data_IF_711535275876
#
_entry.id   IF_711535275876
#
_cell.length_a   1.000
_cell.length_b   1.000
_cell.length_c   1.000
_cell.angle_alpha   90.00
_cell.angle_beta   90.00
_cell.angle_gamma   90.00
#
_symmetry.space_group_name_H-M   'P 1'
#
loop_
_entity.id
_entity.type
_entity.pdbx_description
1 polymer ?
#
# COMPACT_ATOMS: atom_id res chain seq x y z
N UNK A 1 -8.31 -19.17 23.04
CA UNK A 1 -9.46 -18.10 22.08
C UNK A 1 -9.61 -19.28 20.88
N UNK A 2 -10.79 -19.87 20.47
CA UNK A 2 -11.29 -20.15 19.60
C UNK A 2 -11.09 -20.60 18.07
N UNK A 3 -10.18 -19.20 17.69
CA UNK A 3 -9.48 -19.21 16.54
C UNK A 3 -8.36 -19.26 16.46
N UNK A 4 -7.22 -19.91 16.99
CA UNK A 4 -5.99 -20.44 17.22
C UNK A 4 -5.86 -21.86 16.74
N UNK A 5 -7.08 -22.53 16.31
CA UNK A 5 -6.74 -23.36 15.39
C UNK A 5 -6.75 -23.38 13.60
N UNK A 6 -7.41 -22.58 13.51
CA UNK A 6 -7.85 -21.86 11.95
C UNK A 6 -6.74 -20.94 11.62
N UNK A 7 -5.72 -20.77 12.39
CA UNK A 7 -4.79 -19.55 12.00
C UNK A 7 -5.20 -18.14 11.77
N UNK A 8 -6.15 -17.72 11.93
CA UNK A 8 -7.19 -15.97 11.91
C UNK A 8 -6.93 -15.41 13.13
N UNK A 9 -6.62 -14.12 12.81
CA UNK A 9 -6.48 -13.26 14.00
C UNK A 9 -7.41 -12.16 13.89
N UNK A 10 -7.88 -11.60 15.43
CA UNK A 10 -8.72 -10.40 14.82
C UNK A 10 -8.45 -9.40 13.78
N UNK A 11 -7.05 -9.25 13.91
CA UNK A 11 -6.40 -8.21 12.73
C UNK A 11 -6.88 -8.73 11.35
N UNK A 12 -6.44 -10.03 10.88
CA UNK A 12 -6.96 -10.39 9.91
C UNK A 12 -8.19 -10.73 9.37
N UNK A 13 -9.65 -10.83 10.57
CA UNK A 13 -11.10 -10.27 10.35
C UNK A 13 -11.50 -8.80 9.72
N UNK A 14 -10.79 -8.50 10.35
CA UNK A 14 -10.83 -6.69 10.31
C UNK A 14 -10.29 -6.47 8.99
N UNK A 15 -9.18 -7.12 8.53
CA UNK A 15 -8.27 -6.03 7.35
C UNK A 15 -8.96 -6.99 6.03
N UNK A 16 -9.45 -8.35 6.23
CA UNK A 16 -10.51 -8.58 5.21
C UNK A 16 -11.58 -8.24 5.06
N UNK A 17 -12.15 -7.87 5.85
CA UNK A 17 -13.76 -7.46 6.25
C UNK A 17 -13.36 -6.12 5.49
N UNK A 18 -12.33 -4.80 5.72
CA UNK A 18 -12.35 -3.53 5.76
C UNK A 18 -12.24 -3.45 4.12
N UNK A 19 -11.29 -4.46 3.34
CA UNK A 19 -10.67 -4.60 2.36
C UNK A 19 -12.13 -4.96 1.31
N UNK A 20 -12.64 -5.67 1.80
CA UNK A 20 -14.51 -6.59 1.05
C UNK A 20 -15.15 -5.47 1.41
N UNK A 21 -15.10 -4.76 1.83
CA UNK A 21 -16.54 -3.56 1.74
C UNK A 21 -15.78 -2.24 1.30
N UNK A 22 -14.20 -2.01 1.66
CA UNK A 22 -13.61 -0.72 0.83
C UNK A 22 -14.52 -0.10 -0.33
N UNK A 23 -14.74 -1.31 -1.55
CA UNK A 23 -15.69 -0.50 -2.94
C UNK A 23 -17.00 -0.15 -2.30
N UNK A 24 -17.84 -0.80 -1.67
CA UNK A 24 -18.65 -0.29 -1.05
C UNK A 24 -18.94 0.92 -0.56
N UNK A 25 -18.53 1.34 0.47
CA UNK A 25 -17.97 2.57 1.54
C UNK A 25 -17.45 3.42 0.41
N UNK A 26 -16.85 3.24 -0.33
CA UNK A 26 -16.19 3.91 -1.72
C UNK A 26 -17.57 5.00 -2.60
N UNK A 27 -18.39 3.56 -2.73
CA UNK A 27 -19.49 4.90 -3.23
C UNK A 27 -20.53 5.12 -2.62
N UNK A 28 -20.46 5.14 -0.98
CA UNK A 28 -21.54 5.79 0.14
C UNK A 28 -20.84 6.94 0.66
N UNK A 29 -19.80 6.81 0.84
CA UNK A 29 -18.85 8.07 1.58
C UNK A 29 -17.74 8.49 0.32
N UNK A 30 -18.16 9.62 0.70
CA UNK A 30 -17.08 10.79 -0.42
C UNK A 30 -15.55 10.46 0.15
N UNK A 31 -15.75 10.63 1.34
CA UNK A 31 -14.16 10.77 1.91
C UNK A 31 -13.52 9.63 1.41
N UNK A 32 -14.04 8.08 1.24
CA UNK A 32 -13.60 6.78 1.01
C UNK A 32 -13.10 7.07 -0.21
N UNK A 33 -13.46 7.58 -1.22
CA UNK A 33 -12.87 7.95 -2.58
C UNK A 33 -11.37 8.26 -2.34
N UNK A 34 -11.00 9.20 -1.77
CA UNK A 34 -9.41 9.74 -1.54
C UNK A 34 -8.56 8.92 -1.42
N UNK A 35 -9.15 7.77 -0.68
CA UNK A 35 -8.24 6.87 -0.11
C UNK A 35 -7.81 5.79 -1.02
N UNK A 36 -6.69 4.95 -1.31
CA UNK A 36 -6.50 3.69 -2.22
C UNK A 36 -5.54 2.90 -1.34
N UNK A 37 -5.88 1.47 -1.69
CA UNK A 37 -5.21 0.34 -1.33
C UNK A 37 -4.23 0.33 -2.93
N UNK A 38 -2.99 0.02 -2.50
CA UNK A 38 -2.10 -0.26 -3.00
C UNK A 38 -0.80 -1.40 -2.33
N UNK A 39 -0.85 -2.41 -3.40
CA UNK A 39 0.46 -3.07 -3.09
C UNK A 39 2.16 -3.03 -3.42
N UNK A 40 2.80 -3.51 -2.37
CA UNK A 40 4.15 -3.38 -3.01
C UNK A 40 4.77 -5.29 -2.71
N UNK A 41 5.69 -5.60 -3.49
CA UNK A 41 6.23 -7.39 -3.50
C UNK A 41 7.69 -7.36 -3.60
N UNK A 42 8.58 -7.60 -2.25
CA UNK A 42 9.83 -8.39 -3.19
C UNK A 42 9.70 -9.64 -2.65
N UNK A 43 10.63 -10.31 -3.27
CA UNK A 43 10.90 -11.61 -2.87
C UNK A 43 11.73 -11.66 -1.91
N UNK A 44 10.65 -12.07 -0.77
CA UNK A 44 11.44 -12.68 0.43
C UNK A 44 12.46 -13.44 0.76
N UNK A 45 13.31 -13.64 2.22
CA UNK A 45 14.10 -15.21 2.17
C UNK A 45 13.23 -16.18 2.34
N UNK A 46 11.64 -16.00 2.52
CA UNK A 46 10.99 -17.28 3.26
C UNK A 46 10.17 -17.86 2.00
N UNK A 47 10.37 -16.89 0.63
CA UNK A 47 9.69 -17.54 0.16
C UNK A 47 10.42 -19.32 -0.74
N UNK A 48 11.65 -19.48 -0.59
CA UNK A 48 12.22 -20.66 -0.41
C UNK A 48 11.32 -22.14 0.26
N UNK A 49 10.48 -21.54 1.68
CA UNK A 49 10.12 -22.46 2.35
C UNK A 49 8.09 -22.50 2.02
N UNK A 50 7.86 -21.43 0.98
CA UNK A 50 6.33 -21.37 0.49
C UNK A 50 7.01 -22.15 -1.47
N UNK A 51 5.24 -22.68 -1.71
CA UNK A 51 5.27 -22.79 -3.03
C UNK A 51 4.58 -21.94 -3.92
N UNK A 52 3.93 -20.69 -3.65
CA UNK A 52 2.98 -20.07 -4.27
C UNK A 52 3.56 -17.86 -3.58
N UNK A 53 4.06 -17.53 -4.94
CA UNK A 53 4.30 -16.31 -4.30
C UNK A 53 2.80 -15.34 -3.32
N UNK A 54 1.74 -16.21 -4.06
CA UNK A 54 0.47 -15.58 -2.55
C UNK A 54 0.83 -15.90 -1.45
N UNK A 55 1.76 -16.74 -0.63
CA UNK A 55 2.20 -17.27 0.35
C UNK A 55 3.37 -16.43 0.95
N UNK A 56 4.24 -15.14 0.10
CA UNK A 56 5.41 -14.82 0.69
C UNK A 56 4.75 -13.30 1.11
N UNK A 57 4.12 -13.50 2.70
CA UNK A 57 3.77 -12.20 3.04
C UNK A 57 4.64 -11.26 3.69
N UNK A 58 5.95 -12.03 3.82
CA UNK A 58 6.88 -10.96 4.49
C UNK A 58 7.63 -10.16 3.14
N UNK A 59 7.35 -10.47 1.93
CA UNK A 59 7.58 -9.38 0.79
C UNK A 59 6.93 -8.93 0.21
N UNK A 60 5.24 -8.71 0.85
CA UNK A 60 4.16 -8.26 0.82
C UNK A 60 4.38 -6.44 1.83
N UNK A 61 3.94 -5.17 1.84
CA UNK A 61 3.41 -4.44 2.09
C UNK A 61 2.38 -3.67 1.21
N UNK A 62 1.31 -3.49 1.77
CA UNK A 62 0.24 -2.78 1.97
C UNK A 62 0.31 -1.74 1.92
N UNK A 63 -0.30 -0.40 1.17
CA UNK A 63 -0.01 1.12 1.02
C UNK A 63 -1.49 1.13 1.35
N UNK A 64 -2.16 2.06 2.12
CA UNK A 64 -2.59 3.38 2.48
C UNK A 64 -2.72 4.65 1.57
N UNK A 65 -2.98 5.13 0.65
CA UNK A 65 -3.00 6.55 0.36
C UNK A 65 -3.38 7.31 0.00
N UNK A 66 -2.98 8.63 -0.58
CA UNK A 66 -4.16 9.66 -0.03
C UNK A 66 -3.08 11.05 -0.74
N UNK A 67 -3.77 12.06 -1.35
CA UNK A 67 -3.46 12.88 -2.36
C UNK A 67 -3.50 14.14 -1.28
N UNK A 68 -2.95 14.96 -0.29
CA UNK A 68 -2.78 15.51 0.26
C UNK A 68 -3.96 17.21 -0.06
N UNK A 69 -3.79 17.28 -1.04
CA UNK A 69 -4.56 18.66 -1.99
C UNK A 69 -5.98 18.20 -2.16
N UNK A 70 -6.54 16.52 -1.64
CA UNK A 70 -8.13 16.52 -1.70
C UNK A 70 -8.50 17.27 -0.59
N UNK A 71 -7.73 17.52 0.91
CA UNK A 71 -8.46 17.45 2.27
C UNK A 71 -7.77 19.21 2.75
N UNK A 72 -7.23 20.16 1.36
CA UNK A 72 -6.45 21.07 1.54
C UNK A 72 -7.41 22.62 0.90
N UNK A 73 -7.23 23.49 1.49
CA UNK A 73 -8.17 24.43 0.90
C UNK A 73 -7.53 24.57 -0.83
N UNK A 74 -8.36 25.61 -1.80
CA UNK A 74 -8.02 25.69 -3.37
C UNK A 74 -6.70 25.96 -3.57
N UNK A 75 -6.36 27.06 -2.74
CA UNK A 75 -5.03 27.91 -2.73
C UNK A 75 -4.05 26.88 -2.78
N UNK A 76 -3.89 25.62 -1.93
CA UNK A 76 -2.77 24.72 -1.63
C UNK A 76 -2.42 23.67 -2.53
N UNK A 77 -4.34 23.40 -2.96
CA UNK A 77 -4.44 22.19 -4.22
C UNK A 77 -4.04 22.34 -5.15
N UNK A 78 -3.79 23.81 -5.51
CA UNK A 78 -3.70 24.41 -7.08
C UNK A 78 -1.74 23.99 -6.60
N UNK A 79 -0.95 24.65 -5.65
CA UNK A 79 0.03 24.37 -5.63
C UNK A 79 0.73 22.65 -6.02
N UNK A 80 -0.30 21.99 -4.46
CA UNK A 80 0.14 20.91 -4.54
C UNK A 80 0.10 19.76 -6.15
N UNK A 81 1.18 18.87 -6.59
CA UNK A 81 1.02 18.42 -7.53
C UNK A 81 0.30 17.11 -7.47
N UNK A 82 -0.80 17.23 -8.48
CA UNK A 82 -2.12 16.05 -7.98
C UNK A 82 -1.43 14.28 -8.71
N UNK A 83 -0.16 14.29 -8.78
CA UNK A 83 0.20 12.99 -8.66
C UNK A 83 0.86 12.58 -7.94
N UNK A 84 1.04 13.45 -6.84
CA UNK A 84 2.03 13.05 -5.45
C UNK A 84 0.91 12.67 -4.45
N UNK A 85 1.12 11.45 -3.93
CA UNK A 85 0.49 11.16 -2.71
C UNK A 85 1.18 10.85 -1.57
N UNK A 86 0.95 11.18 -0.67
CA UNK A 86 1.02 10.59 0.86
C UNK A 86 0.86 9.08 1.17
N UNK A 87 1.63 7.80 1.85
CA UNK A 87 0.98 6.66 1.62
C UNK A 87 1.58 6.55 3.25
N UNK A 88 0.91 5.41 4.14
CA UNK A 88 0.79 4.54 4.77
C UNK A 88 0.94 2.90 4.48
N UNK A 89 2.19 2.92 5.00
CA UNK A 89 2.18 1.01 4.82
C UNK A 89 2.42 0.06 5.76
N UNK A 90 1.93 -0.82 5.91
CA UNK A 90 1.46 -2.39 6.80
C UNK A 90 2.37 -3.50 5.93
N UNK A 91 3.23 -4.01 6.83
CA UNK A 91 3.89 -5.18 6.35
C UNK A 91 4.58 -5.97 7.50
N UNK A 92 4.65 -7.44 7.29
CA UNK A 92 5.35 -7.64 8.48
C UNK A 92 6.76 -8.36 8.10
N UNK A 93 8.01 -8.61 8.76
CA UNK A 93 9.06 -9.09 8.80
C UNK A 93 9.02 -10.46 8.11
N UNK A 94 8.00 -11.32 8.94
CA UNK A 94 7.92 -12.68 8.69
C UNK A 94 6.75 -13.10 8.86
N UNK A 95 6.29 -14.57 8.31
CA UNK A 95 4.98 -14.93 8.36
C UNK A 95 4.36 -15.35 9.40
N UNK A 96 5.47 -16.11 10.55
CA UNK A 96 5.50 -16.43 11.70
C UNK A 96 6.43 -15.90 12.68
N UNK A 97 5.73 -15.46 13.62
CA UNK A 97 6.46 -14.77 14.73
C UNK A 97 7.21 -13.18 14.12
N UNK A 98 6.60 -12.71 13.13
CA UNK A 98 7.28 -11.58 12.79
C UNK A 98 6.65 -10.47 13.35
N UNK A 99 7.64 -9.53 13.21
CA UNK A 99 7.45 -8.11 13.81
C UNK A 99 6.32 -7.16 12.58
N UNK A 100 5.80 -6.43 13.11
CA UNK A 100 4.79 -6.07 12.50
C UNK A 100 5.65 -3.81 11.69
N UNK A 101 5.90 -4.26 10.63
CA UNK A 101 6.11 -3.13 9.72
C UNK A 101 5.43 -2.16 9.18
N UNK A 102 5.77 -0.97 9.79
CA UNK A 102 5.15 0.63 9.66
C UNK A 102 5.67 1.61 8.99
N UNK A 103 5.35 2.37 8.01
CA UNK A 103 6.06 2.95 6.75
C UNK A 103 4.93 4.18 6.78
N UNK A 104 6.06 5.27 6.51
CA UNK A 104 5.74 6.51 6.15
C UNK A 104 6.05 6.92 4.60
N UNK A 105 5.57 6.81 3.87
CA UNK A 105 6.47 7.66 2.07
C UNK A 105 5.48 8.38 1.24
N UNK A 106 6.12 7.89 0.32
CA UNK A 106 5.36 8.96 -0.88
C UNK A 106 4.81 8.24 -1.78
N UNK A 107 3.90 8.26 -2.21
CA UNK A 107 3.07 7.74 -3.92
C UNK A 107 2.86 8.49 -4.78
N UNK A 108 2.98 7.60 -5.94
CA UNK A 108 2.50 8.31 -7.20
C UNK A 108 1.43 7.39 -7.84
N UNK A 109 -0.02 8.39 -8.11
CA UNK A 109 -1.25 8.66 -8.24
C UNK A 109 -0.90 8.42 -10.29
N UNK A 110 -0.67 7.08 -10.66
CA UNK A 110 -0.29 7.35 -12.26
C UNK A 110 -1.72 7.52 -13.04
N UNK A 111 -3.02 7.42 -12.46
CA UNK A 111 -4.26 7.90 -13.24
C UNK A 111 -4.46 8.96 -13.45
N UNK A 112 -3.32 10.23 -12.34
CA UNK A 112 -3.53 11.81 -13.35
C UNK A 112 -2.70 11.90 -14.36
N UNK A 113 -1.49 11.17 -14.56
CA UNK A 113 -1.20 11.24 -15.62
C UNK A 113 -2.22 10.78 -17.00
N UNK A 114 -2.15 11.67 -17.62
CA UNK A 114 -3.20 11.94 -19.04
C UNK A 114 -2.09 11.44 -20.12
N UNK A 115 -2.19 10.43 -20.85
CA UNK A 115 -1.87 10.23 -22.50
C UNK A 115 -2.38 10.68 -23.73
N UNK A 116 -2.10 10.54 -24.71
CA UNK A 116 -2.68 10.54 -26.09
C UNK A 116 -3.21 9.43 -26.45
N UNK A 117 -3.17 8.32 -25.81
CA UNK A 117 -3.80 6.81 -25.17
C UNK A 117 -4.27 6.10 -24.91
N UNK A 118 -5.37 5.97 -25.29
CA UNK A 118 -6.13 5.73 -24.14
C UNK A 118 -6.14 3.90 -23.88
N UNK A 119 -5.33 3.17 -24.03
CA UNK A 119 -4.55 2.02 -23.99
C UNK A 119 -3.59 2.27 -22.78
N UNK A 120 -2.83 3.36 -23.06
CA UNK A 120 -1.70 3.61 -22.31
C UNK A 120 -2.05 4.25 -21.21
N UNK A 121 -3.43 4.82 -21.20
CA UNK A 121 -4.03 5.41 -19.43
C UNK A 121 -4.89 4.31 -18.88
N UNK A 122 -5.20 3.79 -19.48
CA UNK A 122 -5.62 2.06 -19.21
C UNK A 122 -4.84 1.39 -18.22
N UNK A 123 -3.31 1.24 -18.71
CA UNK A 123 -1.93 0.51 -18.56
C UNK A 123 -1.74 1.09 -17.34
N UNK A 124 -1.61 2.64 -17.10
CA UNK A 124 -1.06 3.23 -16.14
C UNK A 124 -2.11 3.13 -14.68
N UNK A 125 -3.50 3.47 -15.39
CA UNK A 125 -4.50 2.95 -14.08
C UNK A 125 -4.16 1.29 -13.24
N UNK A 126 -4.21 0.59 -14.46
CA UNK A 126 -4.13 -0.63 -13.54
C UNK A 126 -2.31 -0.50 -12.81
N UNK A 127 -1.47 -0.76 -13.28
CA UNK A 127 0.12 -0.44 -12.35
C UNK A 127 -0.31 0.49 -11.57
N UNK A 128 -1.24 1.84 -11.22
CA UNK A 128 -1.55 2.30 -10.20
C UNK A 128 -1.56 1.49 -8.81
N UNK A 129 -2.58 0.00 -9.18
CA UNK A 129 -2.51 -0.59 -7.99
C UNK A 129 -1.38 -0.79 -7.34
N UNK A 130 -0.32 -1.06 -8.20
CA UNK A 130 1.27 -1.38 -7.29
C UNK A 130 1.68 0.00 -6.71
N UNK A 131 2.62 -0.28 -5.78
CA UNK A 131 2.72 1.12 -5.06
C UNK A 131 4.57 1.03 -5.58
N UNK A 132 4.69 2.21 -6.77
CA UNK A 132 6.05 2.56 -7.26
C UNK A 132 7.06 2.56 -6.27
N UNK A 133 8.34 1.84 -6.42
CA UNK A 133 9.31 2.69 -5.81
C UNK A 133 9.45 4.06 -5.73
N UNK A 134 8.98 4.58 -4.08
CA UNK A 134 9.52 5.86 -3.65
C UNK A 134 10.04 6.03 -2.75
N UNK A 135 10.58 7.19 -1.97
CA UNK A 135 10.90 7.15 -0.70
C UNK A 135 10.11 7.32 0.33
N UNK A 136 10.58 6.44 1.21
CA UNK A 136 9.50 5.97 2.05
C UNK A 136 10.40 5.78 3.83
N UNK A 137 9.78 5.61 4.63
CA UNK A 137 10.42 5.42 6.40
C UNK A 137 9.76 4.37 6.93
N UNK A 138 10.93 3.94 7.17
CA UNK A 138 10.34 2.51 8.12
C UNK A 138 10.20 3.20 9.52
N UNK A 139 8.86 2.95 10.52
CA UNK A 139 9.01 3.83 11.65
C UNK A 139 8.68 2.80 12.50
N UNK A 140 8.46 1.38 12.87
CA UNK A 140 8.89 0.01 13.61
C UNK A 140 9.25 -1.20 11.88
N UNK A 141 10.10 -2.03 13.01
CA UNK A 141 10.43 -2.00 14.69
C UNK A 141 11.84 -1.34 14.43
N UNK A 142 12.41 -0.48 13.27
CA UNK A 142 13.64 0.44 13.43
C UNK A 142 13.30 1.40 12.85
N UNK A 143 13.98 2.37 12.33
CA UNK A 143 13.65 4.17 11.94
C UNK A 143 14.71 3.96 10.59
N UNK A 144 14.26 3.37 9.88
CA UNK A 144 15.27 3.68 8.65
C UNK A 144 14.72 3.96 7.42
N UNK A 145 15.26 4.81 6.79
CA UNK A 145 15.03 5.49 5.66
C UNK A 145 15.57 5.18 4.26
N UNK A 146 14.19 4.85 3.34
CA UNK A 146 14.75 4.30 2.30
C UNK A 146 14.08 5.37 1.27
N UNK A 147 15.15 5.97 0.65
CA UNK A 147 15.43 6.82 -0.17
C UNK A 147 14.86 6.39 -1.96
N UNK A 148 15.40 5.44 -2.18
CA UNK A 148 15.04 4.48 -3.53
C UNK A 148 14.01 3.46 -2.94
N UNK A 149 12.93 2.69 -3.53
CA UNK A 149 12.64 1.79 -3.75
C UNK A 149 13.02 0.95 -2.85
N UNK A 150 11.61 0.76 -1.28
CA UNK A 150 11.90 -0.08 -0.08
C UNK A 150 11.73 -1.58 -0.88
N UNK A 151 11.33 -2.37 -2.07
CA UNK A 151 11.31 -3.05 -2.67
C UNK A 151 12.50 -4.08 -2.49
N UNK A 152 14.09 -3.30 -2.44
CA UNK A 152 15.24 -3.64 -2.76
C UNK A 152 15.73 -3.70 -1.36
N UNK A 153 15.20 -3.19 -0.04
CA UNK A 153 16.93 -3.30 1.24
C UNK A 153 15.70 -3.62 2.54
N UNK A 154 14.48 -4.60 2.14
CA UNK A 154 14.14 -5.80 3.24
C UNK A 154 15.54 -6.61 3.41
N UNK A 155 16.66 -6.37 4.03
CA UNK A 155 17.30 -8.38 4.42
C UNK A 155 16.84 -8.40 5.80
#
# INVERSE_FOLDING_TARGET
GQFKQWGFSLGDLAANTAGAFMPVLSEHLPLMQKFKLKLSYHVSAEIEQEHYLIEDYAGMTFWLTSNPGDFMPESFKRIWPTFLNIAIGYGISKKAHGDVELFLGLDYDLRTCRTTSMTLDRILAYMDYFHLPAPAMQTTPTREVHLFGYWIEKN
#
